data_IF_494760076299
#
_entry.id   IF_494760076299
#
_cell.length_a   1.000
_cell.length_b   1.000
_cell.length_c   1.000
_cell.angle_alpha   90.00
_cell.angle_beta   90.00
_cell.angle_gamma   90.00
#
_symmetry.space_group_name_H-M   'P 1'
#
loop_
_entity.id
_entity.type
_entity.pdbx_description
1 polymer ?
#
# COMPACT_ATOMS: atom_id res chain seq x y z
N UNK A 1 14.75 8.87 -10.43
CA UNK A 1 15.22 10.02 -9.38
C UNK A 1 15.33 8.22 -8.17
N UNK A 2 16.13 7.69 -8.11
CA UNK A 2 16.40 6.42 -7.51
C UNK A 2 16.28 7.05 -5.49
N UNK A 3 14.87 6.90 -5.60
CA UNK A 3 14.32 7.09 -4.09
C UNK A 3 15.68 6.62 -2.86
N UNK A 4 16.47 7.49 -1.95
CA UNK A 4 17.55 7.24 -1.50
C UNK A 4 16.70 6.80 0.18
N UNK A 5 16.93 5.75 0.18
CA UNK A 5 16.16 5.11 1.65
C UNK A 5 17.49 5.72 2.84
N UNK A 6 16.80 5.81 4.39
CA UNK A 6 18.12 5.94 5.16
C UNK A 6 18.33 4.80 5.77
N UNK A 7 19.87 5.04 6.09
CA UNK A 7 20.84 3.93 6.67
C UNK A 7 20.12 3.24 7.60
N UNK A 8 19.50 3.66 8.53
CA UNK A 8 18.95 2.93 9.79
C UNK A 8 17.55 3.66 9.95
N UNK A 9 16.31 2.47 10.07
CA UNK A 9 15.01 3.08 10.41
C UNK A 9 14.97 3.14 12.19
N UNK A 10 14.20 3.88 12.88
CA UNK A 10 14.06 4.44 14.08
C UNK A 10 12.97 3.88 14.51
N UNK A 11 11.91 3.94 14.32
CA UNK A 11 10.38 3.44 14.37
C UNK A 11 9.68 2.35 13.16
N UNK A 12 8.72 1.97 13.81
CA UNK A 12 7.74 1.13 13.15
C UNK A 12 7.03 2.15 12.16
N UNK A 13 6.54 3.51 12.69
CA UNK A 13 5.57 4.47 12.01
C UNK A 13 6.78 4.65 10.72
N UNK A 14 8.00 4.97 10.96
CA UNK A 14 8.88 5.28 9.86
C UNK A 14 8.90 4.35 8.98
N UNK A 15 9.22 3.09 8.97
CA UNK A 15 9.21 1.80 8.57
C UNK A 15 7.91 1.89 7.86
N UNK A 16 7.04 2.00 8.19
CA UNK A 16 5.29 2.12 7.46
C UNK A 16 5.01 3.30 6.65
N UNK A 17 5.85 4.05 7.18
CA UNK A 17 5.60 5.42 6.19
C UNK A 17 6.23 5.36 4.56
N UNK A 18 7.67 4.50 5.02
CA UNK A 18 8.78 4.14 3.88
C UNK A 18 7.77 3.26 2.73
N UNK A 19 7.34 1.95 3.56
CA UNK A 19 6.63 0.60 2.66
C UNK A 19 5.43 1.00 2.31
N UNK A 20 5.09 2.06 2.62
CA UNK A 20 3.14 2.46 1.88
C UNK A 20 3.27 3.87 1.30
N UNK A 21 4.75 4.49 1.05
CA UNK A 21 4.51 5.58 0.13
C UNK A 21 5.10 5.79 -1.22
N UNK A 22 3.62 5.52 -2.09
CA UNK A 22 3.42 5.66 -3.61
C UNK A 22 4.53 5.91 -4.63
N UNK A 23 5.44 5.23 -5.11
CA UNK A 23 6.30 6.11 -5.96
C UNK A 23 5.03 6.51 -7.23
N UNK A 24 6.24 7.79 -7.97
CA UNK A 24 5.48 8.39 -8.82
C UNK A 24 5.17 7.74 -10.35
N UNK A 25 5.60 6.56 -9.95
CA UNK A 25 5.30 5.67 -11.21
C UNK A 25 3.84 4.77 -11.08
N UNK A 26 3.63 4.91 -9.79
CA UNK A 26 2.90 4.58 -9.46
C UNK A 26 1.13 5.12 -9.48
N UNK A 27 1.76 6.58 -8.81
CA UNK A 27 0.86 7.31 -9.01
C UNK A 27 0.25 7.37 -10.89
N UNK A 28 1.30 7.53 -11.63
CA UNK A 28 1.03 7.83 -13.29
C UNK A 28 0.07 6.93 -13.69
N UNK A 29 0.34 5.12 -12.84
CA UNK A 29 -0.24 3.85 -13.62
C UNK A 29 -1.80 3.49 -12.93
N UNK A 30 -1.47 4.53 -12.07
CA UNK A 30 -3.36 4.14 -11.46
C UNK A 30 -4.35 4.62 -11.99
N UNK A 31 -4.55 5.31 -12.52
CA UNK A 31 -5.66 5.87 -13.51
C UNK A 31 -5.85 5.14 -14.63
N UNK A 32 -4.81 4.33 -15.10
CA UNK A 32 -4.69 3.22 -16.24
C UNK A 32 -5.71 1.86 -16.02
N UNK A 33 -5.91 1.46 -14.79
CA UNK A 33 -5.91 0.34 -14.17
C UNK A 33 -8.02 0.53 -14.44
N UNK A 34 -8.24 -0.13 -15.07
CA UNK A 34 -9.86 -0.30 -14.90
C UNK A 34 -10.71 -0.51 -13.50
N UNK A 35 -11.60 -0.05 -13.00
CA UNK A 35 -12.15 -0.90 -12.05
C UNK A 35 -11.99 -0.32 -10.49
N UNK A 36 -12.26 -1.25 -9.84
CA UNK A 36 -11.94 -0.98 -8.68
C UNK A 36 -10.71 -2.24 -8.16
N UNK A 37 -9.79 -1.96 -6.90
CA UNK A 37 -8.57 -2.88 -6.33
C UNK A 37 -8.93 -3.86 -5.48
N UNK A 38 -8.22 -5.40 -6.03
CA UNK A 38 -8.30 -6.34 -4.66
C UNK A 38 -7.24 -6.79 -4.07
N UNK A 39 -6.81 -6.99 -2.83
CA UNK A 39 -5.76 -7.12 -2.17
C UNK A 39 -6.12 -8.26 -1.63
N UNK A 40 -5.32 -9.65 -2.10
CA UNK A 40 -4.98 -11.06 -1.60
C UNK A 40 -4.24 -10.77 -0.83
N UNK A 41 -4.72 -11.40 0.92
CA UNK A 41 -3.81 -11.52 1.79
C UNK A 41 -3.46 -10.38 2.80
N UNK A 42 -4.48 -9.17 2.86
CA UNK A 42 -4.39 -8.02 3.09
C UNK A 42 -3.83 -8.34 4.79
N UNK A 43 -3.69 -9.29 5.44
CA UNK A 43 -3.15 -8.70 6.92
C UNK A 43 -2.26 -10.04 7.36
N UNK A 44 -1.57 -9.71 6.01
CA UNK A 44 -0.01 -10.68 5.86
C UNK A 44 1.41 -9.56 6.15
N UNK A 45 2.19 -9.67 6.22
CA UNK A 45 3.52 -9.10 6.75
C UNK A 45 3.36 -7.48 5.55
N UNK A 46 3.46 -7.73 4.52
CA UNK A 46 2.84 -6.52 3.19
C UNK A 46 1.53 -5.97 3.00
N UNK A 47 0.56 -6.90 3.81
CA UNK A 47 -0.23 -6.58 2.95
C UNK A 47 -1.18 -4.90 3.52
N UNK A 48 -1.52 -4.71 4.75
CA UNK A 48 -1.18 -3.56 5.16
C UNK A 48 -0.85 -2.48 4.60
N UNK A 49 0.70 -2.61 4.82
CA UNK A 49 1.80 -1.43 3.87
C UNK A 49 0.97 -1.20 2.42
N UNK A 50 0.81 -2.63 1.77
CA UNK A 50 0.68 -2.65 0.24
C UNK A 50 -1.17 -1.48 0.01
N UNK A 51 -1.94 -2.06 0.88
CA UNK A 51 -3.07 -1.61 0.90
C UNK A 51 -3.22 0.04 1.23
N UNK A 52 -2.50 0.73 1.97
CA UNK A 52 -2.01 1.64 2.34
C UNK A 52 -1.58 2.60 1.29
N UNK A 53 -0.19 2.05 0.18
CA UNK A 53 0.15 2.45 -0.69
C UNK A 53 -1.29 2.84 -1.77
N UNK A 54 -1.72 1.77 -2.27
CA UNK A 54 -2.87 1.73 -2.89
C UNK A 54 -3.76 2.91 -2.43
N UNK A 55 -4.17 2.79 -1.56
CA UNK A 55 -5.23 4.31 -1.25
C UNK A 55 -4.60 5.40 -1.37
N UNK A 56 -3.45 5.79 -0.96
CA UNK A 56 -2.16 7.11 -1.19
C UNK A 56 -2.14 7.15 -2.65
N UNK A 57 -1.67 6.27 -3.72
CA UNK A 57 -1.69 6.48 -5.00
C UNK A 57 -2.70 6.71 -5.36
N UNK A 58 -4.11 6.56 -4.84
CA UNK A 58 -5.07 6.87 -5.54
C UNK A 58 -5.80 8.09 -5.27
N UNK A 59 -5.00 8.73 -4.36
CA UNK A 59 -5.49 10.04 -3.47
C UNK A 59 -4.66 10.94 -4.43
N UNK A 60 -3.10 10.23 -4.66
CA UNK A 60 -2.29 11.20 -5.04
C UNK A 60 -2.65 11.55 -6.77
N UNK A 61 -2.94 10.61 -7.03
CA UNK A 61 -3.47 10.63 -8.65
C UNK A 61 -5.13 11.16 -8.88
N UNK A 62 -5.88 12.23 -7.64
CA UNK A 62 -6.98 12.49 -7.79
C UNK A 62 -7.68 11.48 -8.60
N UNK A 63 -8.53 10.51 -8.58
CA UNK A 63 -9.22 9.60 -8.96
C UNK A 63 -10.11 8.93 -7.93
N UNK A 64 -11.27 8.37 -8.60
CA UNK A 64 -11.95 7.60 -7.16
C UNK A 64 -12.23 6.26 -7.67
N UNK A 65 -11.65 5.21 -6.84
CA UNK A 65 -11.78 3.91 -6.76
C UNK A 65 -11.59 3.11 -5.45
N UNK A 66 -12.16 2.33 -5.29
CA UNK A 66 -12.02 1.39 -4.26
C UNK A 66 -11.11 0.30 -3.90
N UNK A 67 -10.92 0.03 -2.66
CA UNK A 67 -10.09 -1.04 -2.50
C UNK A 67 -10.25 -1.69 -1.52
N UNK A 68 -10.45 -2.79 -2.04
CA UNK A 68 -10.85 -4.31 -0.71
C UNK A 68 -9.76 -4.75 -0.21
N UNK A 69 -9.52 -5.34 0.61
CA UNK A 69 -8.50 -6.35 1.57
C UNK A 69 -9.63 -7.39 1.75
N UNK A 70 -8.57 -8.62 1.33
CA UNK A 70 -9.27 -9.68 1.92
C UNK A 70 -8.51 -10.48 2.66
N UNK A 71 -8.83 -11.34 4.08
CA UNK A 71 -7.92 -11.89 4.54
C UNK A 71 -8.89 -13.40 5.19
N UNK A 72 -8.20 -14.74 5.15
CA UNK A 72 -8.12 -15.76 5.56
C UNK A 72 -8.54 -15.74 7.73
N UNK A 73 -7.57 -14.91 7.85
CA UNK A 73 -7.07 -15.10 9.25
C UNK A 73 -6.97 -16.04 10.18
N UNK A 74 -5.80 -16.84 8.69
CA UNK A 74 -5.17 -18.27 9.43
C UNK A 74 -4.77 -18.20 10.32
N UNK A 75 -3.77 -17.21 10.79
CA UNK A 75 -3.90 -16.58 12.03
C UNK A 75 -4.52 -16.33 13.55
N UNK A 76 -4.79 -16.69 14.47
CA UNK A 76 -6.06 -16.32 15.28
C UNK A 76 -5.03 -14.77 16.22
N UNK A 77 -4.03 -14.21 15.66
CA UNK A 77 -3.26 -13.20 16.63
C UNK A 77 -3.65 -12.31 15.42
N UNK A 78 -3.91 -12.62 14.45
CA UNK A 78 -4.08 -11.27 13.24
C UNK A 78 -5.98 -11.06 13.17
N UNK A 79 -6.85 -11.81 13.86
CA UNK A 79 -7.95 -11.86 13.18
C UNK A 79 -8.51 -10.53 14.40
#
# INVERSE_FOLDING_TARGET
>A
MLETFPEVIHSEEQLDELLSRPSRALIEMAPRLDGDLIIMGIAGKMGLALGAMAVRAIQAANISKKVYGVARFTDPAVR
#
